data_IF_856413554333
#
_entry.id   IF_856413554333
#
_cell.length_a   1.000
_cell.length_b   1.000
_cell.length_c   1.000
_cell.angle_alpha   90.00
_cell.angle_beta   90.00
_cell.angle_gamma   90.00
#
_symmetry.space_group_name_H-M   'P 1'
#
loop_
_entity.id
_entity.type
_entity.pdbx_description
1 polymer ?
#
# COMPACT_ATOMS: atom_id res chain seq x y z
N UNK A 1 5.83 -14.94 1.25
CA UNK A 1 5.67 -14.89 2.54
C UNK A 1 5.80 -13.40 3.44
N UNK A 2 4.88 -12.89 4.17
CA UNK A 2 4.41 -11.22 4.74
C UNK A 2 4.97 -11.70 6.22
N UNK A 3 5.82 -10.20 6.25
CA UNK A 3 5.87 -10.04 7.86
C UNK A 3 5.58 -8.91 8.66
N UNK A 4 4.44 -9.53 9.96
CA UNK A 4 4.02 -8.53 10.53
C UNK A 4 5.37 -7.96 11.59
N UNK A 5 5.15 -6.69 11.68
CA UNK A 5 6.33 -6.02 12.85
C UNK A 5 5.40 -5.68 14.02
N UNK A 6 5.25 -6.13 15.29
CA UNK A 6 4.57 -5.45 16.56
C UNK A 6 5.68 -4.88 17.27
N UNK A 7 6.38 -5.01 16.93
CA UNK A 7 7.37 -4.41 18.24
C UNK A 7 8.85 -4.02 17.67
N UNK A 8 9.83 -4.56 18.33
CA UNK A 8 11.44 -4.23 18.08
C UNK A 8 11.66 -5.29 18.08
N UNK A 9 12.46 -5.33 16.57
CA UNK A 9 13.30 -6.07 15.82
C UNK A 9 14.95 -5.70 15.43
N UNK A 10 15.46 -5.87 15.81
CA UNK A 10 16.75 -5.55 15.65
C UNK A 10 17.56 -7.34 14.63
N UNK A 11 18.11 -6.88 13.56
CA UNK A 11 18.69 -7.83 12.27
C UNK A 11 17.90 -7.99 11.33
N UNK A 12 18.76 -8.69 10.27
CA UNK A 12 18.01 -9.05 9.05
C UNK A 12 16.78 -9.83 8.76
N UNK A 13 15.93 -8.44 8.20
CA UNK A 13 14.61 -9.05 7.87
C UNK A 13 14.14 -9.62 6.31
N UNK A 14 13.74 -10.31 5.88
CA UNK A 14 13.79 -10.68 4.68
C UNK A 14 12.72 -11.48 4.49
N UNK A 15 11.99 -10.13 3.49
CA UNK A 15 10.51 -10.83 3.17
C UNK A 15 10.17 -10.97 1.69
N UNK A 16 9.20 -11.87 1.23
CA UNK A 16 9.28 -12.13 -0.24
C UNK A 16 7.95 -11.58 -0.90
N UNK A 17 6.88 -11.59 0.06
CA UNK A 17 6.11 -10.76 -0.83
C UNK A 17 5.76 -9.13 0.21
N UNK A 18 5.61 -9.11 1.40
CA UNK A 18 5.47 -7.49 2.29
C UNK A 18 5.64 -7.46 3.43
N UNK A 19 5.98 -6.45 3.77
CA UNK A 19 6.78 -5.97 4.83
C UNK A 19 5.64 -5.06 5.75
N UNK A 20 5.00 -5.57 6.52
CA UNK A 20 3.52 -4.41 7.11
C UNK A 20 4.30 -4.57 8.34
N UNK A 21 4.97 -2.90 8.81
CA UNK A 21 5.22 -2.53 10.11
C UNK A 21 3.64 -1.91 10.96
N UNK A 22 2.91 -2.29 12.08
CA UNK A 22 2.36 -1.67 13.16
C UNK A 22 2.79 -0.37 13.65
N UNK A 23 1.73 0.49 14.75
CA UNK A 23 1.95 0.97 15.48
C UNK A 23 2.75 0.99 16.28
N UNK A 24 4.17 1.36 16.52
CA UNK A 24 5.38 0.75 17.86
C UNK A 24 6.31 -0.40 16.64
N UNK A 25 5.81 -0.88 15.75
CA UNK A 25 7.31 -1.03 15.05
C UNK A 25 8.62 -0.43 14.78
N UNK A 26 9.54 -1.26 15.74
CA UNK A 26 11.02 -0.47 15.70
C UNK A 26 11.76 -1.76 15.06
N UNK A 27 12.47 -0.82 13.85
CA UNK A 27 13.08 -2.06 13.54
C UNK A 27 14.50 -1.78 12.82
N UNK A 28 15.49 -1.86 13.42
CA UNK A 28 17.58 -1.54 13.46
C UNK A 28 17.81 -2.82 12.48
N UNK A 29 18.13 -2.67 11.04
CA UNK A 29 19.03 -3.29 10.27
C UNK A 29 18.51 -3.34 8.94
N UNK A 30 19.02 -4.35 8.61
CA UNK A 30 18.27 -4.50 6.91
C UNK A 30 17.22 -5.17 6.47
N UNK A 31 16.24 -4.55 6.03
CA UNK A 31 15.20 -5.19 5.16
C UNK A 31 15.15 -5.43 3.91
N UNK A 32 15.06 -6.78 3.36
CA UNK A 32 14.74 -7.23 1.74
C UNK A 32 13.40 -7.38 1.69
N UNK A 33 13.13 -6.72 0.61
CA UNK A 33 11.18 -7.01 0.53
C UNK A 33 10.78 -5.75 -0.43
N UNK A 34 10.11 -6.76 -1.36
CA UNK A 34 9.33 -6.51 -2.81
C UNK A 34 8.06 -4.98 -2.33
N UNK A 35 8.42 -4.91 -1.28
CA UNK A 35 6.87 -4.25 -0.61
C UNK A 35 6.38 -4.03 0.58
N UNK A 36 6.95 -2.24 1.08
CA UNK A 36 6.68 -2.56 2.35
C UNK A 36 5.59 -1.39 2.91
N UNK A 37 4.96 -1.71 3.59
CA UNK A 37 3.38 -0.92 4.22
C UNK A 37 4.13 -0.36 5.58
N UNK A 38 3.74 0.33 6.26
CA UNK A 38 4.34 1.23 7.63
C UNK A 38 3.44 1.77 7.97
N UNK A 39 2.87 1.85 9.61
CA UNK A 39 1.90 2.19 10.06
C UNK A 39 2.32 3.47 10.65
N UNK A 40 1.46 4.45 11.10
CA UNK A 40 2.12 5.25 12.09
C UNK A 40 3.06 5.02 13.03
N UNK A 41 4.07 5.71 13.75
CA UNK A 41 4.48 5.78 15.27
C UNK A 41 5.49 4.18 15.19
N UNK A 42 5.63 3.66 13.27
CA UNK A 42 6.86 3.11 13.53
C UNK A 42 8.20 3.85 13.34
N UNK A 43 9.29 3.04 13.67
CA UNK A 43 10.78 3.72 13.25
C UNK A 43 11.78 2.69 12.82
N UNK A 44 12.09 2.77 11.70
CA UNK A 44 13.03 2.28 10.82
C UNK A 44 14.72 2.66 10.84
N UNK A 45 15.18 2.07 11.38
CA UNK A 45 17.07 2.50 11.05
C UNK A 45 17.82 1.25 10.54
N UNK A 46 18.22 1.62 9.14
CA UNK A 46 19.00 0.76 8.28
C UNK A 46 18.93 1.07 6.98
N UNK A 47 19.13 -0.31 6.14
CA UNK A 47 18.97 -0.02 4.90
C UNK A 47 17.87 -1.20 4.10
N UNK A 48 17.56 -0.71 3.13
CA UNK A 48 15.82 -1.10 2.81
C UNK A 48 16.18 -1.90 1.46
N UNK A 49 16.44 -2.69 1.00
CA UNK A 49 16.45 -3.69 -0.57
C UNK A 49 15.14 -3.61 -1.17
N UNK A 50 14.79 -2.57 -2.19
CA UNK A 50 13.26 -3.04 -2.41
C UNK A 50 13.24 -3.81 -3.79
N UNK A 51 13.59 -4.87 -3.23
CA UNK A 51 13.73 -6.06 -5.28
C UNK A 51 12.30 -6.03 -5.68
N UNK A 52 12.18 -5.01 -6.39
CA UNK A 52 10.95 -4.92 -7.47
C UNK A 52 10.46 -6.27 -8.80
N UNK A 53 9.56 -7.13 -8.03
CA UNK A 53 8.97 -7.81 -8.76
C UNK A 53 7.59 -7.30 -9.62
N UNK A 54 7.81 -7.46 -10.83
CA UNK A 54 6.82 -6.62 -11.82
C UNK A 54 5.49 -6.60 -11.26
N UNK A 55 5.01 -7.20 -10.72
CA UNK A 55 3.75 -7.52 -10.02
C UNK A 55 3.03 -6.26 -9.18
N UNK A 56 3.82 -5.07 -8.91
CA UNK A 56 2.80 -3.94 -8.44
C UNK A 56 2.64 -3.13 -9.67
N UNK A 57 2.41 -2.90 -10.62
CA UNK A 57 1.92 -2.83 -11.56
C UNK A 57 0.59 -2.63 -11.87
N UNK A 58 -0.19 -3.82 -11.64
CA UNK A 58 -1.51 -3.93 -11.98
C UNK A 58 -2.21 -3.65 -10.83
N UNK A 59 -1.77 -3.11 -9.49
CA UNK A 59 -2.58 -2.44 -8.58
C UNK A 59 -3.25 -1.21 -8.63
N UNK A 60 -2.20 -0.28 -9.32
CA UNK A 60 -2.83 1.18 -9.15
C UNK A 60 -3.38 1.58 -10.63
N UNK A 61 -3.55 0.34 -11.20
CA UNK A 61 -4.44 1.08 -12.30
C UNK A 61 -6.08 0.46 -12.30
N UNK A 62 -6.47 0.23 -11.07
CA UNK A 62 -7.87 -0.28 -10.62
C UNK A 62 -8.47 0.91 -10.11
N UNK A 63 -7.77 1.69 -9.80
CA UNK A 63 -8.09 3.09 -8.80
C UNK A 63 -8.91 4.63 -9.89
N UNK A 64 -8.76 3.89 -11.18
CA UNK A 64 -9.08 5.47 -11.88
C UNK A 64 -10.58 6.00 -12.21
N UNK A 65 -11.90 5.10 -11.70
CA UNK A 65 -12.41 4.67 -12.83
C UNK A 65 -14.06 4.82 -11.43
N UNK A 66 -13.50 5.88 -10.09
CA UNK A 66 -14.81 6.26 -9.75
C UNK A 66 -14.76 7.98 -9.17
N UNK A 67 -14.49 8.62 -10.05
CA UNK A 67 -14.26 9.62 -9.92
C UNK A 67 -15.44 10.72 -11.43
N UNK A 68 -16.67 10.25 -11.84
CA UNK A 68 -17.16 11.03 -12.57
C UNK A 68 -18.42 11.30 -12.00
N UNK A 69 -19.04 12.33 -11.46
CA UNK A 69 -20.41 13.13 -10.86
C UNK A 69 -21.13 12.99 -11.80
N UNK A 70 -22.18 11.81 -11.17
CA UNK A 70 -23.37 11.37 -11.88
C UNK A 70 -24.07 12.57 -10.88
N UNK A 71 -25.24 13.08 -11.80
CA UNK A 71 -26.61 13.89 -11.13
C UNK A 71 -26.53 14.97 -11.19
N UNK A 72 -26.42 15.60 -12.76
CA UNK A 72 -27.03 16.76 -13.24
C UNK A 72 -26.96 16.79 -14.94
N UNK A 73 -28.07 15.96 -15.93
CA UNK A 73 -28.70 16.12 -16.91
C UNK A 73 -30.05 14.97 -17.03
N UNK A 74 -30.90 15.54 -16.79
CA UNK A 74 -32.36 15.39 -17.25
C UNK A 74 -33.64 16.53 -17.40
N UNK A 75 -33.22 17.27 -18.29
CA UNK A 75 -34.32 17.20 -19.68
C UNK A 75 -33.97 16.85 -20.71
N UNK A 76 -35.38 16.79 -21.72
CA UNK A 76 -36.66 16.89 -21.60
C UNK A 76 -37.45 15.61 -22.09
N UNK A 77 -38.09 14.85 -21.83
CA UNK A 77 -38.98 13.95 -22.21
C UNK A 77 -40.33 14.12 -21.75
N UNK A 78 -41.29 14.23 -22.20
CA UNK A 78 -42.88 14.60 -22.32
C UNK A 78 -43.70 15.66 -21.39
N UNK A 79 -43.38 16.61 -22.78
CA UNK A 79 -44.71 17.61 -22.29
C UNK A 79 -45.43 18.01 -23.41
N UNK A 80 -46.15 17.11 -23.95
CA UNK A 80 -47.30 17.02 -25.12
C UNK A 80 -47.41 17.58 -26.18
N UNK A 81 -47.74 16.91 -27.30
CA UNK A 81 -49.19 16.71 -27.68
C UNK A 81 -49.66 18.11 -28.08
#
# INVERSE_FOLDING_TARGET
KSIVVLGQVTGNLTASEKVDIRENGSVEGDITAPRVSIADGSHFRGSIDMKKNEFDRVAGALKREEQAPRLTALPPELARL
#
